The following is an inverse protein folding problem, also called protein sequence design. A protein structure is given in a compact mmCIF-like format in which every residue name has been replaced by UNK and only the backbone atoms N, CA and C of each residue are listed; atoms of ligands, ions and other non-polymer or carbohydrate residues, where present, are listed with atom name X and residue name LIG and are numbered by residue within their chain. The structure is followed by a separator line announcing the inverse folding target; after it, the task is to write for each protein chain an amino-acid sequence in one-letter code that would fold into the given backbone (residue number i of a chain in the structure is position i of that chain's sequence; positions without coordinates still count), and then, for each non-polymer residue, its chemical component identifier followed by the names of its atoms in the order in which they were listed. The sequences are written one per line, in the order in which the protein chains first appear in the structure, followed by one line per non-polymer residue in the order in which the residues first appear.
data_IF_024962594828
#
_entry.id   IF_024962594828
#
_cell.length_a   1.000
_cell.length_b   1.000
_cell.length_c   1.000
_cell.angle_alpha   90.00
_cell.angle_beta   90.00
_cell.angle_gamma   90.00
#
_symmetry.space_group_name_H-M   'P 1'
#
loop_
_entity.id
_entity.type
_entity.pdbx_description
1 polymer ?
#
# COMPACT_ATOMS: atom_id res chain seq x y z
N UNK A 1 35.77 71.68 -9.99
CA UNK A 1 34.54 70.81 -9.07
C UNK A 1 33.26 71.26 -9.80
N UNK A 2 32.16 69.72 -10.07
CA UNK A 2 31.23 69.22 -9.60
C UNK A 2 30.81 68.34 -10.20
N UNK A 3 30.42 67.02 -9.64
CA UNK A 3 29.57 66.06 -10.00
C UNK A 3 28.45 66.52 -9.93
N UNK A 4 27.69 65.55 -10.85
CA UNK A 4 25.90 64.97 -10.62
C UNK A 4 25.81 63.93 -11.36
N UNK A 5 26.46 62.78 -11.04
CA UNK A 5 25.26 61.76 -10.34
C UNK A 5 24.22 61.36 -11.98
N UNK A 6 24.74 59.88 -12.45
CA UNK A 6 24.23 59.04 -12.84
C UNK A 6 23.30 58.12 -11.44
N UNK A 7 22.34 57.84 -11.71
CA UNK A 7 21.36 57.39 -10.41
C UNK A 7 20.29 56.36 -11.74
N UNK A 8 20.91 55.41 -12.05
CA UNK A 8 20.26 54.22 -12.99
C UNK A 8 19.57 53.25 -12.02
N UNK A 9 18.23 52.85 -12.56
CA UNK A 9 17.69 52.25 -11.53
C UNK A 9 18.35 50.31 -11.42
N UNK A 10 18.41 50.11 -10.17
CA UNK A 10 18.28 48.95 -10.18
C UNK A 10 17.30 48.61 -9.06
N UNK A 11 16.27 47.79 -9.50
CA UNK A 11 15.36 47.41 -8.62
C UNK A 11 14.20 46.31 -8.75
N UNK A 12 14.87 45.48 -9.45
CA UNK A 12 14.39 44.17 -10.44
C UNK A 12 14.81 43.28 -10.30
N UNK A 13 15.68 42.67 -9.05
CA UNK A 13 16.17 41.29 -9.24
C UNK A 13 15.55 40.64 -7.69
N UNK A 14 14.85 41.28 -6.60
CA UNK A 14 14.71 40.51 -5.50
C UNK A 14 13.43 39.92 -5.93
N UNK A 15 12.14 40.28 -6.56
CA UNK A 15 10.89 39.70 -6.64
C UNK A 15 11.12 38.36 -7.77
N UNK A 16 12.14 38.26 -8.42
CA UNK A 16 11.98 37.44 -9.21
C UNK A 16 12.75 35.83 -8.46
N UNK A 17 13.63 35.81 -7.58
CA UNK A 17 14.23 35.00 -6.82
C UNK A 17 13.06 34.87 -5.87
N UNK A 18 12.70 35.39 -4.88
CA UNK A 18 11.86 34.92 -3.79
C UNK A 18 10.57 34.09 -4.76
N UNK A 19 9.85 34.38 -5.80
CA UNK A 19 9.31 33.60 -6.76
C UNK A 19 9.89 32.17 -7.07
N UNK A 20 11.11 32.05 -7.45
CA UNK A 20 11.49 30.90 -7.96
C UNK A 20 11.55 30.37 -6.84
N UNK A 21 12.18 30.39 -5.34
CA UNK A 21 11.85 29.58 -4.29
C UNK A 21 10.55 29.16 -4.00
N UNK A 22 9.77 30.09 -3.59
CA UNK A 22 7.97 29.41 -3.70
C UNK A 22 7.81 28.11 -4.44
N UNK A 23 7.54 28.79 -5.79
CA UNK A 23 7.85 27.51 -7.10
C UNK A 23 8.55 26.67 -6.29
N UNK A 24 9.68 26.41 -6.18
CA UNK A 24 10.60 25.11 -5.91
C UNK A 24 10.00 24.24 -4.85
N UNK A 25 9.58 25.07 -3.38
CA UNK A 25 9.25 24.21 -2.43
C UNK A 25 7.65 23.97 -2.79
N UNK A 26 6.94 24.53 -3.98
CA UNK A 26 5.86 23.53 -3.87
C UNK A 26 5.98 22.23 -4.78
N UNK A 27 7.36 22.13 -5.50
CA UNK A 27 7.31 21.25 -6.45
C UNK A 27 7.84 20.14 -5.28
N UNK A 28 8.70 20.63 -4.28
CA UNK A 28 8.91 19.84 -3.61
C UNK A 28 8.17 19.04 -2.53
N UNK A 29 6.93 19.63 -2.09
CA UNK A 29 5.44 19.53 -1.01
C UNK A 29 4.80 18.30 -2.52
N UNK A 30 4.47 18.32 -3.25
CA UNK A 30 3.99 17.93 -4.02
C UNK A 30 4.48 16.67 -5.01
N UNK A 31 5.95 16.69 -4.76
CA UNK A 31 6.56 15.02 -4.92
C UNK A 31 6.52 14.34 -3.51
N UNK A 32 6.98 15.29 -2.50
CA UNK A 32 6.46 14.03 -1.33
C UNK A 32 5.27 13.72 -0.96
N UNK A 33 3.92 14.61 -1.37
CA UNK A 33 2.92 13.76 -1.73
C UNK A 33 2.73 12.33 -2.26
N UNK A 34 2.98 13.24 -3.62
CA UNK A 34 2.98 11.14 -4.40
C UNK A 34 3.58 10.53 -3.76
N UNK A 35 5.17 10.64 -3.50
CA UNK A 35 6.01 9.69 -3.18
C UNK A 35 4.86 9.25 -1.65
N UNK A 36 4.67 9.55 -0.93
CA UNK A 36 3.69 9.60 0.06
C UNK A 36 2.39 8.30 -0.18
N UNK A 37 1.65 8.71 -0.96
CA UNK A 37 0.48 7.97 -1.12
C UNK A 37 0.69 6.54 -2.56
N UNK A 38 2.01 6.95 -3.23
CA UNK A 38 2.65 5.72 -3.53
C UNK A 38 3.20 4.64 -2.90
N UNK A 39 3.57 4.90 -1.85
CA UNK A 39 4.48 4.52 -0.74
C UNK A 39 3.74 3.29 -0.16
N UNK A 40 2.80 4.42 0.79
CA UNK A 40 1.79 3.98 1.70
C UNK A 40 0.86 3.01 1.19
N UNK A 41 0.31 3.57 0.19
CA UNK A 41 -0.48 2.23 -0.57
C UNK A 41 0.49 0.92 -0.61
N UNK A 42 1.35 0.95 -1.46
CA UNK A 42 1.95 -0.31 -1.31
C UNK A 42 2.54 -1.19 -0.01
N UNK A 43 3.00 -0.34 0.72
CA UNK A 43 2.91 -1.27 2.17
C UNK A 43 1.80 -1.56 2.86
N UNK A 44 0.55 -1.05 2.49
CA UNK A 44 -1.02 -1.50 2.49
C UNK A 44 -0.95 -2.53 2.05
N UNK A 45 -0.90 -3.30 0.52
CA UNK A 45 -1.12 -4.37 0.10
C UNK A 45 -0.29 -5.00 0.19
N UNK A 46 1.22 -4.95 0.26
CA UNK A 46 2.16 -5.92 0.68
C UNK A 46 1.50 -6.36 2.40
N UNK A 47 1.50 -5.59 3.35
CA UNK A 47 0.97 -5.82 4.92
C UNK A 47 -0.13 -7.26 4.53
N UNK A 48 -1.35 -6.65 3.84
CA UNK A 48 -2.51 -7.61 3.54
C UNK A 48 -2.58 -9.51 3.03
N UNK A 49 -1.21 -9.32 1.71
CA UNK A 49 -0.38 -10.25 1.51
C UNK A 49 -0.27 -11.00 2.38
N UNK A 50 0.70 -10.93 3.19
CA UNK A 50 1.60 -11.07 3.94
C UNK A 50 0.74 -11.93 5.90
N UNK A 51 -0.77 -10.96 5.59
CA UNK A 51 -1.96 -11.15 6.50
C UNK A 51 -2.23 -12.49 6.31
N UNK A 52 -2.39 -12.02 4.63
CA UNK A 52 -2.77 -13.53 4.04
C UNK A 52 -2.69 -15.04 3.99
N UNK A 53 -1.49 -14.84 4.32
CA UNK A 53 -0.37 -15.89 4.10
C UNK A 53 -0.75 -16.98 5.40
N UNK A 54 -0.43 -15.88 6.46
CA UNK A 54 -0.67 -16.07 8.22
C UNK A 54 -2.32 -17.04 8.17
N UNK A 55 -3.08 -16.12 7.76
CA UNK A 55 -4.93 -16.73 7.69
C UNK A 55 -4.92 -18.04 6.99
N UNK A 56 -4.20 -18.22 5.75
CA UNK A 56 -3.78 -19.38 4.51
C UNK A 56 -3.59 -20.48 5.61
N UNK A 57 -2.45 -20.32 6.20
CA UNK A 57 -1.71 -21.27 7.23
C UNK A 57 -2.13 -21.52 7.77
N UNK A 58 -2.73 -20.92 8.75
CA UNK A 58 -3.87 -20.89 10.19
C UNK A 58 -4.55 -22.09 9.85
N UNK A 59 -5.76 -21.94 8.75
CA UNK A 59 -6.98 -22.32 8.32
C UNK A 59 -6.74 -23.17 7.45
N UNK A 60 -5.40 -24.04 7.01
CA UNK A 60 -5.33 -24.92 5.67
C UNK A 60 -6.06 -25.79 5.87
N UNK A 61 -6.54 -26.62 6.74
CA UNK A 61 -7.44 -27.54 6.64
C UNK A 61 -8.74 -27.33 6.79
N UNK A 62 -9.29 -25.82 6.92
CA UNK A 62 -10.55 -25.57 5.88
C UNK A 62 -10.63 -24.13 5.86
N UNK A 63 -10.16 -24.53 4.71
CA UNK A 63 -10.37 -23.63 2.95
C UNK A 63 -11.38 -22.94 3.16
N UNK A 64 -12.61 -23.10 3.40
CA UNK A 64 -13.92 -22.26 3.40
C UNK A 64 -14.00 -21.71 4.43
N UNK A 65 -13.36 -21.65 5.49
CA UNK A 65 -13.60 -20.63 6.54
C UNK A 65 -13.63 -19.30 6.26
N UNK A 66 -14.54 -18.50 7.27
CA UNK A 66 -15.03 -17.15 6.74
C UNK A 66 -14.09 -15.85 6.68
N UNK A 67 -12.74 -16.51 7.86
CA UNK A 67 -11.91 -15.61 7.77
C UNK A 67 -10.74 -15.74 5.99
N UNK A 68 -10.82 -16.72 5.54
CA UNK A 68 -9.68 -16.42 4.49
C UNK A 68 -11.01 -15.67 3.18
N UNK A 69 -12.26 -15.65 2.89
CA UNK A 69 -12.88 -14.92 2.56
C UNK A 69 -12.67 -13.51 2.95
N UNK A 70 -13.12 -13.41 4.07
CA UNK A 70 -12.80 -11.98 4.43
C UNK A 70 -11.19 -11.29 4.30
N UNK A 71 -10.74 -11.93 4.46
CA UNK A 71 -9.02 -11.36 4.07
C UNK A 71 -9.12 -11.22 2.77
N UNK A 72 -8.89 -12.52 1.68
CA UNK A 72 -9.13 -11.91 0.08
C UNK A 72 -10.36 -10.24 0.14
N UNK A 73 -10.90 -10.36 0.44
CA UNK A 73 -11.93 -9.16 0.49
C UNK A 73 -11.44 -8.10 0.86
N UNK A 74 -10.71 -8.22 1.76
CA UNK A 74 -9.65 -7.23 2.19
C UNK A 74 -8.87 -6.11 1.36
N UNK A 75 -7.93 -7.56 0.94
CA UNK A 75 -7.34 -6.94 -0.03
C UNK A 75 -8.22 -6.70 -1.34
N UNK A 76 -9.32 -6.94 -1.82
CA UNK A 76 -9.84 -6.72 -3.56
C UNK A 76 -10.62 -5.49 -2.92
N UNK A 77 -10.91 -4.87 -1.73
CA UNK A 77 -11.17 -4.16 -0.90
C UNK A 77 -10.19 -2.71 -1.73
N UNK A 78 -8.84 -3.20 -0.96
CA UNK A 78 -7.43 -2.29 -0.83
C UNK A 78 -6.96 -1.90 -2.42
N UNK A 79 -7.39 -3.18 -3.35
CA UNK A 79 -6.71 -2.94 -4.48
C UNK A 79 -7.36 -1.89 -5.27
N UNK A 80 -9.37 -1.89 -4.99
CA UNK A 80 -10.25 -0.87 -5.42
C UNK A 80 -9.56 0.38 -4.52
N UNK A 81 -9.29 0.75 -3.46
CA UNK A 81 -9.48 1.63 -3.13
C UNK A 81 -7.32 2.36 -3.62
N UNK A 82 -6.37 1.76 -3.75
CA UNK A 82 -5.62 2.25 -4.29
C UNK A 82 -5.60 2.48 -5.96
N UNK A 83 -6.55 1.54 -6.91
CA UNK A 83 -6.92 1.80 -7.99
C UNK A 83 -7.15 3.61 -8.34
N UNK A 84 -7.99 3.19 -7.09
CA UNK A 84 -8.93 5.05 -7.16
C UNK A 84 -7.51 6.38 -6.84
N UNK A 85 -6.89 5.91 -5.61
CA UNK A 85 -5.55 6.81 -5.35
C UNK A 85 -4.49 7.23 -6.59
N UNK A 86 -4.02 5.95 -6.90
CA UNK A 86 -3.39 6.04 -8.42
C UNK A 86 -4.33 7.19 -9.51
N UNK A 87 -5.51 6.85 -10.03
CA UNK A 87 -6.16 7.60 -10.60
C UNK A 87 -6.39 8.74 -10.28
N UNK A 88 -6.58 9.27 -8.94
CA UNK A 88 -6.67 10.62 -8.62
C UNK A 88 -5.58 11.65 -9.04
N UNK A 89 -4.12 10.66 -8.50
CA UNK A 89 -3.00 11.25 -8.38
C UNK A 89 -2.81 11.48 -10.04
N UNK A 90 -2.77 10.76 -10.96
CA UNK A 90 -2.83 10.59 -12.46
C UNK A 90 -3.57 11.94 -12.80
N UNK A 91 -4.71 12.22 -12.47
CA UNK A 91 -5.61 12.95 -12.60
C UNK A 91 -5.10 14.90 -12.46
N UNK A 92 -4.74 14.62 -10.66
CA UNK A 92 -3.97 15.96 -10.34
C UNK A 92 -2.66 16.61 -11.38
N UNK A 93 -1.49 15.25 -11.29
CA UNK A 93 -0.29 15.80 -12.11
C UNK A 93 -0.13 15.72 -13.23
N UNK A 94 -1.29 15.26 -14.43
CA UNK A 94 -1.53 15.34 -15.79
C UNK A 94 -0.72 16.62 -16.48
N UNK A 95 -1.36 17.76 -16.00
CA UNK A 95 -1.19 18.79 -16.09
C UNK A 95 0.72 19.54 -16.32
N UNK A 96 1.52 18.86 -15.18
CA UNK A 96 2.59 19.30 -14.59
C UNK A 96 3.41 18.16 -15.11
N UNK A 97 4.33 18.34 -16.41
CA UNK A 97 5.10 17.13 -16.76
C UNK A 97 6.37 16.72 -15.84
N UNK A 98 6.75 17.72 -14.79
CA UNK A 98 7.69 17.09 -14.06
C UNK A 98 7.01 16.19 -12.86
N UNK A 99 5.91 16.69 -12.23
CA UNK A 99 5.31 15.68 -11.70
C UNK A 99 4.93 14.67 -12.06
N UNK A 100 3.89 14.30 -13.29
CA UNK A 100 3.82 13.47 -13.95
C UNK A 100 4.61 12.06 -14.06
N UNK A 101 6.33 12.92 -15.13
CA UNK A 101 6.99 12.14 -15.00
C UNK A 101 7.42 11.44 -13.36
N UNK A 102 7.37 12.12 -12.09
CA UNK A 102 8.12 11.61 -11.19
C UNK A 102 7.04 10.67 -11.08
N UNK A 103 5.60 10.83 -10.59
CA UNK A 103 4.51 9.97 -9.97
C UNK A 103 5.10 8.62 -11.13
N UNK A 104 4.99 8.37 -12.34
CA UNK A 104 5.45 7.36 -13.45
C UNK A 104 6.89 6.30 -12.85
N UNK A 105 7.88 7.27 -12.37
CA UNK A 105 9.17 6.68 -11.70
C UNK A 105 8.80 6.12 -10.31
N UNK A 106 8.16 6.68 -9.44
CA UNK A 106 7.60 6.22 -8.01
C UNK A 106 6.46 5.24 -7.97
N UNK A 107 5.46 4.91 -9.03
CA UNK A 107 5.05 3.69 -9.66
C UNK A 107 5.67 3.11 -10.28
N UNK A 108 6.86 2.86 -11.12
CA UNK A 108 7.63 1.68 -11.91
C UNK A 108 8.58 1.13 -10.27
N UNK A 109 9.12 1.77 -9.34
CA UNK A 109 9.17 1.16 -7.90
C UNK A 109 9.16 0.75 -7.52
N UNK A 110 7.53 1.08 -7.21
CA UNK A 110 6.56 0.36 -6.73
C UNK A 110 6.39 -0.89 -7.17
N UNK A 111 6.43 -0.98 -8.18
CA UNK A 111 5.57 -2.24 -9.10
C UNK A 111 6.55 -3.56 -9.22
N UNK A 112 8.09 -2.87 -9.30
CA UNK A 112 9.11 -3.45 -9.36
C UNK A 112 9.25 -4.57 -7.58
N UNK A 113 8.63 -3.62 -6.16
CA UNK A 113 8.82 -4.40 -5.02
C UNK A 113 7.44 -5.12 -5.13
N UNK A 114 6.18 -4.75 -5.58
CA UNK A 114 4.78 -5.51 -5.75
C UNK A 114 5.05 -6.67 -6.70
N UNK A 115 6.31 -6.83 -7.32
CA UNK A 115 6.38 -7.68 -8.46
C UNK A 115 6.89 -8.96 -7.77
N UNK A 116 8.19 -8.81 -7.14
CA UNK A 116 8.79 -9.34 -6.25
C UNK A 116 8.53 -10.40 -5.14
N UNK A 117 7.18 -9.40 -4.46
CA UNK A 117 6.48 -9.75 -3.23
C UNK A 117 5.44 -11.13 -4.23
N UNK A 118 4.86 -10.39 -5.05
CA UNK A 118 3.51 -11.80 -5.81
C UNK A 118 4.21 -12.32 -6.46
N UNK A 119 6.01 -12.44 -7.08
CA UNK A 119 6.28 -14.22 -7.87
C UNK A 119 6.98 -14.78 -6.68
N UNK A 120 7.48 -14.06 -5.68
CA UNK A 120 8.13 -14.87 -4.59
C UNK A 120 7.37 -15.97 -3.66
N UNK A 121 5.87 -15.19 -3.98
CA UNK A 121 4.46 -15.87 -2.68
C UNK A 121 3.95 -17.36 -3.54
N UNK A 122 4.18 -17.30 -4.92
CA UNK A 122 3.35 -18.07 -5.63
C UNK A 122 4.53 -19.43 -5.89
N UNK A 123 5.85 -18.92 -5.84
CA UNK A 123 6.78 -19.89 -5.84
C UNK A 123 6.73 -20.86 -4.59
N UNK A 124 6.79 -20.40 -3.14
CA UNK A 124 7.02 -20.81 -1.90
C UNK A 124 5.14 -21.41 -1.95
N UNK A 125 4.22 -21.40 -2.64
CA UNK A 125 3.25 -22.12 -2.99
C UNK A 125 3.28 -23.28 -3.63
N UNK A 126 4.00 -22.89 -4.59
CA UNK A 126 4.34 -24.39 -5.66
C UNK A 126 5.17 -25.45 -4.81
N UNK A 127 6.02 -25.04 -3.84
CA UNK A 127 6.74 -26.27 -3.13
C UNK A 127 6.04 -26.99 -2.06
N UNK A 128 4.57 -26.29 -1.50
CA UNK A 128 3.89 -27.15 -0.75
C UNK A 128 2.56 -28.22 -0.99
N UNK A 129 2.57 -29.42 -1.43
CA UNK A 129 2.51 -30.43 -1.84
C UNK A 129 0.57 -30.16 -1.52
N UNK A 130 0.37 -29.48 -0.28
CA UNK A 130 -1.29 -29.75 0.32
C UNK A 130 -1.90 -28.92 0.00
N UNK A 131 -1.53 -27.74 -1.08
CA UNK A 131 -2.83 -26.68 -1.39
C UNK A 131 -3.09 -27.02 -2.75
N UNK A 132 -3.03 -28.87 -3.98
CA UNK A 132 -3.76 -28.63 -4.88
C UNK A 132 -5.23 -28.71 -4.97
N UNK A 133 -6.06 -29.27 -3.39
CA UNK A 133 -7.01 -29.44 -3.58
C UNK A 133 -8.44 -28.12 -3.66
N UNK A 134 -7.79 -27.33 -3.21
CA UNK A 134 -8.77 -25.77 -3.21
C UNK A 134 -8.53 -24.86 -3.92
N UNK A 135 -8.11 -25.41 -5.19
CA UNK A 135 -7.63 -24.37 -6.65
C UNK A 135 -8.72 -23.45 -6.96
N UNK A 136 -9.80 -23.69 -6.80
CA UNK A 136 -11.16 -22.52 -7.72
C UNK A 136 -11.23 -21.55 -6.82
N UNK A 137 -11.22 -21.04 -5.57
CA UNK A 137 -11.21 -20.15 -4.92
C UNK A 137 -9.77 -19.22 -4.77
N UNK A 138 -8.60 -20.02 -4.64
CA UNK A 138 -7.64 -19.43 -5.05
C UNK A 138 -6.75 -18.77 -5.93
N UNK A 139 -7.43 -19.36 -7.33
CA UNK A 139 -7.43 -18.45 -8.64
C UNK A 139 -7.91 -17.60 -9.08
N UNK A 140 -8.94 -17.19 -7.99
CA UNK A 140 -9.53 -15.75 -8.41
C UNK A 140 -8.94 -14.68 -7.93
N UNK A 141 -8.03 -14.62 -6.51
CA UNK A 141 -7.36 -13.38 -6.11
C UNK A 141 -5.86 -13.14 -6.77
N UNK A 142 -5.64 -14.57 -6.93
CA UNK A 142 -4.46 -14.52 -7.91
C UNK A 142 -4.66 -13.60 -8.94
N UNK A 143 -5.02 -14.02 -9.95
CA UNK A 143 -5.89 -13.41 -10.82
C UNK A 143 -6.05 -12.11 -10.94
N UNK A 144 -6.26 -11.66 -9.68
CA UNK A 144 -6.97 -10.64 -9.50
C UNK A 144 -5.50 -9.23 -8.95
N UNK A 145 -4.38 -9.90 -8.28
CA UNK A 145 -3.36 -9.59 -8.16
C UNK A 145 -2.59 -9.23 -9.43
N UNK A 146 -2.32 -10.29 -10.17
CA UNK A 146 -2.14 -9.99 -11.64
C UNK A 146 -2.43 -9.23 -12.44
N UNK A 147 -3.60 -9.52 -12.34
CA UNK A 147 -4.65 -7.44 -13.69
C UNK A 147 -4.01 -6.74 -12.35
N UNK A 148 -4.29 -6.51 -11.39
CA UNK A 148 -3.61 -5.40 -10.42
C UNK A 148 -2.09 -4.80 -10.47
N UNK A 149 -0.94 -5.89 -11.08
CA UNK A 149 0.29 -5.60 -10.98
C UNK A 149 0.40 -5.17 -12.76
N UNK A 150 -0.28 -5.60 -13.95
CA UNK A 150 -0.73 -5.29 -14.95
C UNK A 150 -1.09 -3.76 -15.13
N UNK A 151 -1.72 -3.18 -14.18
CA UNK A 151 -1.84 -1.84 -14.06
C UNK A 151 -0.92 -0.70 -14.22
N UNK A 152 -0.13 -1.28 -12.67
CA UNK A 152 1.45 -0.38 -12.96
C UNK A 152 2.14 -0.41 -13.87
N UNK A 153 2.29 -1.81 -14.55
CA UNK A 153 3.57 -2.23 -15.75
C UNK A 153 2.77 -1.25 -16.97
N UNK A 154 1.28 -1.14 -17.34
CA UNK A 154 0.20 -0.47 -18.44
C UNK A 154 0.13 1.41 -17.93
N UNK A 155 0.28 1.58 -17.13
CA UNK A 155 -0.09 2.91 -16.28
C UNK A 155 -1.42 3.32 -16.40
N UNK A 156 -2.27 1.95 -16.62
CA UNK A 156 -4.05 2.21 -16.88
C UNK A 156 -4.41 2.31 -14.89
N UNK A 157 -4.63 2.92 -14.36
CA UNK A 157 -5.39 2.86 -13.54
C UNK A 157 -6.84 3.32 -13.66
N UNK A 158 -7.94 2.94 -13.19
CA UNK A 158 -9.22 3.07 -13.44
C UNK A 158 -10.09 2.70 -12.16
N UNK A 159 -11.22 3.35 -11.98
CA UNK A 159 -12.50 3.21 -10.76
C UNK A 159 -13.04 1.78 -10.95
N UNK A 160 -13.04 1.35 -9.60
CA UNK A 160 -14.09 0.56 -9.54
C UNK A 160 -13.74 -0.98 -10.01
N UNK A 161 -12.65 -2.09 -9.92
CA UNK A 161 -12.40 -2.80 -11.07
C UNK A 161 -12.70 -4.49 -10.28
N UNK A 162 -12.51 -4.15 -9.21
CA UNK A 162 -12.61 -6.03 -8.44
C UNK A 162 -14.08 -5.98 -7.18
N UNK A 163 -14.25 -7.16 -7.88
CA UNK A 163 -15.89 -7.75 -6.92
C UNK A 163 -15.25 -8.51 -6.10
N UNK A 164 -16.12 -8.02 -4.74
CA UNK A 164 -16.51 -8.77 -3.62
C UNK A 164 -16.98 -10.00 -3.58
N UNK A 165 -16.08 -10.80 -2.80
CA UNK A 165 -16.90 -12.25 -2.80
C UNK A 165 -17.91 -12.59 -1.31
N UNK A 166 -18.83 -12.96 -1.42
CA UNK A 166 -20.03 -13.32 -0.30
C UNK A 166 -19.40 -13.95 1.02
N UNK A 167 -19.58 -13.43 1.95
CA UNK A 167 -19.04 -13.91 3.82
C UNK A 167 -19.72 -14.87 3.86
N UNK A 168 -20.89 -14.92 3.68
CA UNK A 168 -22.11 -15.12 4.23
C UNK A 168 -22.29 -14.81 5.82
N UNK A 169 -21.50 -14.04 6.06
CA UNK A 169 -21.73 -12.95 7.90
C UNK A 169 -22.56 -11.76 7.41
N UNK A 170 -23.34 -11.25 8.33
CA UNK A 170 -23.87 -10.56 8.43
C UNK A 170 -23.35 -9.33 8.40
N UNK A 171 -23.47 -8.07 8.06
CA UNK A 171 -22.45 -6.95 7.75
C UNK A 171 -23.40 -6.59 9.37
N UNK A 172 -22.38 -6.30 10.09
CA UNK A 172 -22.30 -5.13 11.25
C UNK A 172 -21.11 -3.54 11.27
N UNK A 173 -21.54 -2.82 10.56
CA UNK A 173 -20.72 -2.03 10.53
C UNK A 173 -20.99 -1.31 11.64
N UNK A 174 -19.90 -0.86 12.37
CA UNK A 174 -19.52 -0.27 13.49
C UNK A 174 -19.30 1.67 12.91
N UNK A 175 -20.46 2.59 12.66
CA UNK A 175 -19.77 3.77 12.93
C UNK A 175 -18.80 4.17 13.37
N UNK A 176 -18.41 3.98 14.77
CA UNK A 176 -17.31 4.68 15.46
C UNK A 176 -15.80 3.98 15.36
N UNK A 177 -16.02 3.18 13.93
CA UNK A 177 -14.64 2.94 13.21
C UNK A 177 -14.13 3.84 12.23
N UNK A 178 -15.01 4.78 12.13
CA UNK A 178 -14.39 5.86 10.72
C UNK A 178 -13.92 6.88 11.21
N UNK A 179 -14.25 7.56 12.01
CA UNK A 179 -13.55 8.66 12.90
C UNK A 179 -12.04 7.98 13.27
N UNK A 180 -11.83 6.98 13.91
CA UNK A 180 -10.56 6.52 14.34
C UNK A 180 -9.48 5.86 13.08
N UNK A 181 -9.98 5.95 12.28
CA UNK A 181 -9.25 5.62 10.13
C UNK A 181 -8.93 7.19 9.99
N UNK A 182 -9.84 7.70 9.74
CA UNK A 182 -9.53 9.77 9.20
C UNK A 182 -9.13 10.39 10.06
N UNK A 183 -8.47 10.04 11.62
CA UNK A 183 -8.34 10.67 12.55
C UNK A 183 -6.65 10.31 12.47
N UNK A 184 -6.46 9.17 12.78
CA UNK A 184 -5.02 8.12 12.62
C UNK A 184 -4.13 8.63 11.46
N UNK A 185 -4.99 8.88 9.96
CA UNK A 185 -4.30 9.30 9.42
C UNK A 185 -3.74 10.66 8.49
N UNK A 186 -4.94 11.63 8.64
CA UNK A 186 -4.53 12.87 8.98
C UNK A 186 -3.30 13.42 9.76
N UNK A 187 -3.16 13.18 11.07
CA UNK A 187 -2.65 13.19 12.07
C UNK A 187 -0.77 12.69 11.70
N UNK A 188 -0.97 11.83 10.68
CA UNK A 188 0.81 10.85 9.92
C UNK A 188 1.11 12.28 8.82
N UNK A 189 -0.04 12.83 8.22
CA UNK A 189 0.16 14.06 7.18
C UNK A 189 0.47 15.46 7.87
N UNK A 190 -0.01 15.23 8.98
CA UNK A 190 -0.02 16.96 9.14
C UNK A 190 1.85 17.26 10.26
N UNK A 191 2.10 15.67 10.65
CA UNK A 191 3.22 15.94 11.82
C UNK A 191 4.67 16.18 10.82
N UNK A 192 4.43 15.95 9.57
CA UNK A 192 5.98 16.30 8.75
C UNK A 192 6.72 14.68 8.75
N UNK A 193 6.15 13.83 9.41
CA UNK A 193 7.05 12.56 9.23
C UNK A 193 6.61 11.63 7.98
N UNK A 194 6.71 12.50 6.69
CA UNK A 194 6.65 11.69 5.27
C UNK A 194 8.68 11.09 5.75
N UNK A 195 8.07 9.63 6.00
CA UNK A 195 9.19 9.01 6.19
C UNK A 195 9.74 8.61 5.09
N UNK A 196 11.23 9.08 5.43
CA UNK A 196 12.30 9.05 4.31
C UNK A 196 11.96 7.38 3.24
N UNK A 197 12.14 7.44 2.19
CA UNK A 197 11.37 6.62 1.25
C UNK A 197 12.20 4.79 2.02
N UNK A 198 11.06 4.04 2.10
CA UNK A 198 11.60 3.00 3.22
C UNK A 198 11.93 1.91 2.02
N UNK A 199 13.30 1.68 2.36
CA UNK A 199 13.93 0.33 1.14
C UNK A 199 13.09 -0.97 0.99
N UNK A 200 12.99 -1.48 -0.27
CA UNK A 200 12.10 -2.52 -0.19
C UNK A 200 12.28 -3.54 1.00
N UNK A 201 13.43 -3.57 1.50
CA UNK A 201 14.21 -4.23 2.93
C UNK A 201 12.88 -3.59 4.07
N UNK A 202 13.07 -2.81 4.29
CA UNK A 202 11.92 -2.10 5.07
C UNK A 202 10.37 -2.28 5.18
N UNK A 203 9.78 -2.14 3.88
CA UNK A 203 8.54 -2.62 3.38
C UNK A 203 8.29 -4.17 3.80
N UNK A 204 9.68 -4.87 3.81
CA UNK A 204 8.99 -5.86 3.69
C UNK A 204 8.98 -6.16 5.46
N UNK A 205 10.34 -6.19 5.75
CA UNK A 205 10.50 -6.05 7.35
C UNK A 205 9.36 -5.69 8.01
N UNK A 206 8.69 -4.52 7.83
CA UNK A 206 7.23 -4.12 8.09
C UNK A 206 6.24 -5.44 8.20
N UNK A 207 6.35 -5.48 6.24
CA UNK A 207 4.66 -6.95 6.56
C UNK A 207 5.29 -8.15 7.30
N UNK A 208 6.22 -8.20 7.70
CA UNK A 208 6.68 -9.23 8.02
C UNK A 208 6.33 -9.31 9.55
N UNK A 209 6.66 -8.04 10.27
CA UNK A 209 6.24 -7.78 11.57
C UNK A 209 4.42 -8.16 11.51
N UNK A 210 4.10 -7.20 10.47
CA UNK A 210 2.45 -7.30 10.40
C UNK A 210 1.76 -8.73 10.55
N UNK A 211 2.71 -9.49 9.89
CA UNK A 211 2.18 -10.99 9.75
C UNK A 211 2.50 -11.52 10.94
N UNK A 212 3.55 -11.40 11.36
CA UNK A 212 3.26 -12.16 13.21
C UNK A 212 2.55 -11.72 13.68
N UNK A 213 1.70 -10.55 14.48
CA UNK A 213 0.90 -9.70 14.63
C UNK A 213 -0.65 -10.47 14.38
N UNK A 214 -0.74 -11.15 13.19
CA UNK A 214 -1.95 -11.64 12.73
C UNK A 214 -1.57 -12.77 13.25
N UNK A 215 -0.75 -13.49 12.75
CA UNK A 215 -0.67 -15.08 13.53
C UNK A 215 -0.95 -15.25 15.11
N UNK A 216 -0.31 -14.22 15.64
CA UNK A 216 -0.51 -14.18 17.19
C UNK A 216 -2.01 -13.76 17.70
N UNK A 217 -2.65 -13.26 16.75
CA UNK A 217 -4.10 -12.83 17.27
C UNK A 217 -5.05 -13.93 16.68
N UNK A 218 -4.43 -15.04 15.33
CA UNK A 218 -5.28 -15.99 15.09
C UNK A 218 -5.18 -17.02 16.02
N UNK A 219 -4.10 -17.49 17.02
CA UNK A 219 -3.74 -18.17 17.60
C UNK A 219 -4.39 -18.14 19.12
N UNK A 220 -4.75 -16.60 18.97
CA UNK A 220 -5.74 -16.44 20.63
C UNK A 220 -6.73 -16.66 20.27
N UNK A 221 -7.81 -16.18 19.16
CA UNK A 221 -8.81 -16.16 18.92
C UNK A 221 -9.38 -17.79 18.61
N UNK A 222 -8.65 -18.18 17.84
CA UNK A 222 -8.83 -19.52 16.90
C UNK A 222 -8.01 -20.18 17.61
N UNK A 223 -7.70 -21.07 18.98
CA UNK A 223 -6.52 -21.90 19.51
C UNK A 223 -6.77 -23.36 18.91
N UNK A 224 -6.02 -23.46 17.34
CA UNK A 224 -5.78 -24.82 16.83
C UNK A 224 -5.57 -25.80 17.82
N UNK A 225 -5.93 -26.93 18.00
CA UNK A 225 -6.42 -27.74 19.36
C UNK A 225 -4.75 -28.66 19.04
N UNK A 226 -4.05 -29.03 17.89
CA UNK A 226 -3.35 -29.68 17.41
C UNK A 226 -2.02 -28.44 17.82
N UNK A 227 -1.76 -26.85 18.50
CA UNK A 227 -0.88 -26.15 18.19
C UNK A 227 -0.60 -25.90 19.65
N UNK A 228 -1.59 -26.17 20.57
CA UNK A 228 -1.40 -26.16 21.87
C UNK A 228 -0.42 -27.21 22.60
N UNK A 229 -0.17 -28.56 21.31
CA UNK A 229 1.28 -29.48 21.93
C UNK A 229 2.76 -28.83 21.97
N UNK A 230 2.41 -27.61 20.91
CA UNK A 230 3.94 -27.24 20.92
C UNK A 230 4.05 -26.61 21.55
N UNK A 231 3.48 -25.88 22.33
CA UNK A 231 3.35 -24.24 23.66
C UNK A 231 3.80 -25.31 24.52
N UNK A 232 3.74 -26.65 24.93
CA UNK A 232 4.02 -27.01 25.60
C UNK A 232 5.47 -27.56 25.94
N UNK A 233 6.20 -27.93 24.58
CA UNK A 233 7.05 -28.63 24.36
C UNK A 233 8.43 -27.81 24.66
N UNK A 234 7.86 -26.42 24.06
CA UNK A 234 8.76 -25.07 24.28
C UNK A 234 9.23 -24.16 25.31
N UNK A 235 7.83 -24.52 26.42
CA UNK A 235 8.18 -23.92 27.76
C UNK A 235 7.72 -24.43 28.72
N UNK A 236 7.78 -26.17 28.54
CA UNK A 236 6.93 -27.12 29.72
C UNK A 236 8.80 -27.57 30.05
#
# INVERSE_FOLDING_TARGET
MSKTHQSGIQRNGIGFQNQQQIYQQSQIQQQSEIRYYVYQDLQNIINLIYSRNAVLEHFQNYPNHPMVTLINNKILLQLNLSNTIHFCLQQENQKNRNLSNFLIQQRMNANRILKNVIDSNKQQKNQSLIYQNNQKQMNSLENELQKYKYFYESQNFQLNQFQLQETGLAAKFDESVFPKIFDQQINQLNNGQLQDITSEKDIIKRAELQQQKVINNLYQRYPNKFTQKFQTLLFG
#
